data_IF_321877545493
#
_entry.id   IF_321877545493
#
_cell.length_a   1.000
_cell.length_b   1.000
_cell.length_c   1.000
_cell.angle_alpha   90.00
_cell.angle_beta   90.00
_cell.angle_gamma   90.00
#
_symmetry.space_group_name_H-M   'P 1'
#
loop_
_entity.id
_entity.type
_entity.pdbx_description
1 polymer ?
#
# COMPACT_ATOMS: atom_id res chain seq x y z
N UNK A 1 -3.48 21.35 8.86
CA UNK A 1 -5.10 21.50 8.51
C UNK A 1 -4.38 19.99 7.03
N UNK A 2 -4.73 18.77 7.11
CA UNK A 2 -4.74 17.66 6.17
C UNK A 2 -6.26 17.08 5.36
N UNK A 3 -5.69 16.69 4.45
CA UNK A 3 -6.87 16.27 3.52
C UNK A 3 -7.47 14.93 4.26
N UNK A 4 -8.23 14.20 4.27
CA UNK A 4 -8.67 12.54 4.60
C UNK A 4 -8.56 11.96 3.30
N UNK A 5 -7.53 11.20 3.09
CA UNK A 5 -7.32 10.03 2.15
C UNK A 5 -8.52 9.25 1.65
N UNK A 6 -9.86 9.45 2.54
CA UNK A 6 -11.10 8.70 1.77
C UNK A 6 -12.18 9.38 1.56
N UNK A 7 -12.01 10.41 2.59
CA UNK A 7 -13.56 11.66 1.93
C UNK A 7 -13.15 12.69 1.40
N UNK A 8 -11.62 13.09 1.33
CA UNK A 8 -10.77 14.51 0.80
C UNK A 8 -11.41 15.89 1.56
N UNK A 9 -11.94 15.28 2.88
CA UNK A 9 -12.27 16.69 3.63
C UNK A 9 -11.29 17.14 4.53
N UNK A 10 -11.21 18.34 4.84
CA UNK A 10 -9.80 18.93 5.62
C UNK A 10 -10.09 18.30 6.86
N UNK A 11 -9.13 18.27 7.43
CA UNK A 11 -9.23 17.73 9.11
C UNK A 11 -7.67 17.88 9.62
N UNK A 12 -7.78 18.51 10.97
CA UNK A 12 -6.66 18.52 12.24
C UNK A 12 -5.79 17.45 11.56
N UNK A 13 -3.98 17.71 11.47
CA UNK A 13 -3.41 16.72 11.10
C UNK A 13 -3.20 15.94 12.16
N UNK A 14 -3.35 15.76 13.37
CA UNK A 14 -3.15 14.99 14.77
C UNK A 14 -4.27 14.29 14.79
N UNK A 15 -5.57 14.13 13.88
CA UNK A 15 -6.36 12.78 13.99
C UNK A 15 -6.04 11.61 13.23
N UNK A 16 -6.02 10.59 14.32
CA UNK A 16 -5.87 9.24 13.82
C UNK A 16 -7.07 8.90 13.02
N UNK A 17 -8.10 9.25 13.41
CA UNK A 17 -9.85 9.01 12.70
C UNK A 17 -9.93 10.22 12.45
N UNK A 18 -10.77 9.85 11.05
CA UNK A 18 -11.55 10.80 10.84
C UNK A 18 -12.73 11.56 11.08
N UNK A 19 -13.43 12.16 11.43
CA UNK A 19 -14.85 12.47 12.34
C UNK A 19 -15.62 12.47 11.48
N UNK A 20 -15.78 12.69 9.87
CA UNK A 20 -16.91 12.30 8.58
C UNK A 20 -16.85 11.05 8.18
N UNK A 21 -15.70 10.54 7.80
CA UNK A 21 -15.82 9.04 6.85
C UNK A 21 -15.37 8.15 8.43
N UNK A 22 -15.50 8.46 9.65
CA UNK A 22 -14.95 7.23 10.55
C UNK A 22 -13.64 6.10 10.14
N UNK A 23 -13.40 6.72 8.95
CA UNK A 23 -11.74 5.59 8.42
C UNK A 23 -10.67 6.17 9.19
N UNK A 24 -9.52 5.47 9.60
CA UNK A 24 -8.21 5.46 10.02
C UNK A 24 -7.90 6.44 8.95
N UNK A 25 -6.85 7.85 9.42
CA UNK A 25 -5.89 8.10 8.55
C UNK A 25 -5.07 7.30 8.54
N UNK A 26 -4.12 6.93 7.45
CA UNK A 26 -3.20 6.21 7.37
C UNK A 26 -1.73 7.11 7.84
N UNK A 27 -0.80 7.32 8.48
CA UNK A 27 -0.08 7.92 8.62
C UNK A 27 0.97 7.59 7.64
N UNK A 28 2.22 8.72 6.87
CA UNK A 28 2.60 8.79 6.05
C UNK A 28 3.84 7.64 6.27
N UNK A 29 3.77 7.28 7.46
CA UNK A 29 4.52 5.84 7.65
C UNK A 29 3.87 4.42 7.83
N UNK A 30 2.81 4.21 8.14
CA UNK A 30 2.02 3.08 7.64
C UNK A 30 1.84 2.86 5.79
N UNK A 31 1.77 3.70 5.17
CA UNK A 31 1.88 4.20 3.19
C UNK A 31 2.95 3.56 3.14
N UNK A 32 4.28 4.25 3.68
CA UNK A 32 5.36 3.46 2.91
C UNK A 32 5.52 2.31 3.79
N UNK A 33 4.68 1.53 4.88
CA UNK A 33 5.49 0.31 5.27
C UNK A 33 4.67 -0.86 4.21
N UNK A 34 3.36 0.04 3.87
CA UNK A 34 2.29 -1.23 2.89
C UNK A 34 2.55 -1.28 1.62
N UNK A 35 3.09 0.15 0.81
CA UNK A 35 4.29 0.30 -0.39
C UNK A 35 4.92 -0.82 -0.52
N UNK A 36 6.37 -0.71 0.38
CA UNK A 36 7.51 -1.44 0.62
C UNK A 36 6.50 -3.26 0.69
N UNK A 37 5.74 -3.45 1.36
CA UNK A 37 5.32 -4.84 1.47
C UNK A 37 4.77 -5.40 0.34
N UNK A 38 3.90 -4.18 -0.72
CA UNK A 38 3.54 -4.64 -2.29
C UNK A 38 4.70 -5.12 -3.09
N UNK A 39 5.72 -4.05 -3.02
CA UNK A 39 6.85 -4.48 -3.41
C UNK A 39 7.61 -5.01 -3.27
N UNK A 40 7.48 -5.99 -2.17
CA UNK A 40 8.74 -7.36 -1.81
C UNK A 40 7.69 -8.38 -2.49
N UNK A 41 5.91 -8.82 -2.28
CA UNK A 41 5.26 -9.51 -3.08
C UNK A 41 4.91 -9.29 -5.05
N UNK A 42 5.46 -7.95 -5.13
CA UNK A 42 5.55 -8.20 -6.53
C UNK A 42 6.85 -8.60 -7.15
N UNK A 43 7.95 -8.63 -6.44
CA UNK A 43 9.33 -9.06 -6.77
C UNK A 43 9.40 -10.80 -6.35
N UNK A 44 8.63 -11.18 -5.52
CA UNK A 44 8.59 -12.52 -5.53
C UNK A 44 8.13 -13.18 -6.41
N UNK A 45 7.04 -12.46 -6.79
CA UNK A 45 5.86 -13.06 -7.85
C UNK A 45 6.63 -12.90 -9.00
N UNK A 46 7.11 -12.16 -9.88
CA UNK A 46 7.87 -11.96 -10.39
C UNK A 46 8.99 -12.86 -10.96
N UNK A 47 9.91 -12.99 -9.55
CA UNK A 47 10.98 -14.40 -9.72
C UNK A 47 10.56 -16.19 -9.90
N UNK A 48 9.33 -16.10 -9.12
CA UNK A 48 8.81 -17.57 -9.05
C UNK A 48 7.70 -17.61 -10.83
N UNK A 49 7.51 -16.07 -11.25
CA UNK A 49 6.57 -16.88 -12.70
C UNK A 49 8.26 -16.96 -13.80
N UNK A 50 9.27 -16.22 -13.37
CA UNK A 50 10.32 -16.31 -14.59
C UNK A 50 11.15 -17.75 -14.12
N UNK A 51 11.00 -18.06 -12.97
CA UNK A 51 11.27 -19.60 -12.42
C UNK A 51 10.58 -20.77 -12.89
N UNK A 52 9.59 -20.73 -13.26
CA UNK A 52 8.29 -21.03 -13.94
C UNK A 52 8.60 -20.97 -15.58
N UNK A 53 8.55 -19.99 -16.21
CA UNK A 53 8.85 -19.56 -17.31
C UNK A 53 10.07 -20.21 -18.37
N UNK A 54 11.10 -20.20 -17.02
CA UNK A 54 12.57 -20.83 -17.27
C UNK A 54 12.30 -22.36 -17.28
N UNK A 55 12.08 -23.11 -16.60
CA UNK A 55 11.58 -24.13 -16.51
C UNK A 55 10.77 -25.21 -17.56
N UNK A 56 9.71 -24.04 -18.31
CA UNK A 56 9.33 -24.77 -19.55
C UNK A 56 10.08 -24.32 -20.60
N UNK A 57 10.57 -23.40 -20.79
CA UNK A 57 11.55 -23.31 -22.33
C UNK A 57 12.52 -24.48 -22.50
N UNK A 58 13.06 -24.66 -21.13
CA UNK A 58 14.27 -25.82 -20.98
C UNK A 58 13.75 -26.78 -21.18
N UNK A 59 13.06 -27.14 -20.90
CA UNK A 59 12.27 -29.09 -20.61
C UNK A 59 11.50 -28.96 -22.78
#
# INVERSE_FOLDING_TARGET
MIACHYCERSIPENTIICPFCHKPQMSIKEQKLQAKRIWIVVIVAALNVGAVFLYMHFK
#
